data_IF_114730782237
#
_entry.id   IF_114730782237
#
_cell.length_a   1.000
_cell.length_b   1.000
_cell.length_c   1.000
_cell.angle_alpha   90.00
_cell.angle_beta   90.00
_cell.angle_gamma   90.00
#
_symmetry.space_group_name_H-M   'P 1'
#
loop_
_entity.id
_entity.type
_entity.pdbx_description
1 polymer ?
#
# COMPACT_ATOMS: atom_id res chain seq x y z
N UNK A 1 -27.69 -89.56 -0.42
CA UNK A 1 -26.95 -89.19 -0.01
C UNK A 1 -26.25 -88.13 0.73
N UNK A 2 -26.34 -87.91 2.16
CA UNK A 2 -25.87 -86.39 2.12
C UNK A 2 -27.17 -85.53 2.23
N UNK A 3 -28.13 -84.84 3.54
CA UNK A 3 -27.52 -84.71 4.61
C UNK A 3 -27.32 -83.15 4.99
N UNK A 4 -28.79 -82.32 5.47
CA UNK A 4 -28.66 -81.24 6.55
C UNK A 4 -27.55 -80.04 6.38
N UNK A 5 -27.88 -79.29 6.71
CA UNK A 5 -29.15 -78.16 7.49
C UNK A 5 -29.33 -76.63 7.27
N UNK A 6 -30.67 -76.57 7.75
CA UNK A 6 -30.90 -74.98 7.99
C UNK A 6 -29.88 -73.61 8.60
N UNK A 7 -30.36 -72.67 8.02
CA UNK A 7 -30.60 -71.15 8.71
C UNK A 7 -30.90 -70.06 7.99
N UNK A 8 -31.67 -69.56 8.72
CA UNK A 8 -32.63 -68.28 8.09
C UNK A 8 -32.25 -67.29 8.82
N UNK A 9 -32.89 -65.66 7.66
CA UNK A 9 -32.81 -64.33 8.55
C UNK A 9 -33.02 -63.51 7.28
N UNK A 10 -33.46 -62.39 7.67
CA UNK A 10 -34.38 -61.70 7.65
C UNK A 10 -34.42 -60.35 6.50
N UNK A 11 -35.24 -59.27 6.24
CA UNK A 11 -35.44 -58.76 4.92
C UNK A 11 -34.17 -57.53 4.53
N UNK A 12 -33.97 -57.17 3.38
CA UNK A 12 -33.66 -55.85 2.96
C UNK A 12 -34.01 -54.94 3.39
N UNK A 13 -33.77 -53.64 4.50
CA UNK A 13 -34.17 -51.67 4.57
C UNK A 13 -33.87 -51.33 3.18
N UNK A 14 -34.78 -50.48 2.67
CA UNK A 14 -34.47 -49.80 2.06
C UNK A 14 -34.46 -48.36 2.52
N UNK A 15 -33.15 -47.71 2.19
CA UNK A 15 -33.34 -46.43 3.31
C UNK A 15 -32.24 -45.71 2.24
N UNK A 16 -33.01 -44.88 1.51
CA UNK A 16 -32.80 -43.84 0.49
C UNK A 16 -31.88 -42.51 1.55
N UNK A 17 -30.98 -42.33 1.45
CA UNK A 17 -29.87 -41.46 2.21
C UNK A 17 -30.24 -40.29 1.04
N UNK A 18 -30.73 -39.04 1.19
CA UNK A 18 -30.46 -37.91 0.70
C UNK A 18 -28.82 -37.95 0.81
N UNK A 19 -28.38 -37.35 -0.02
CA UNK A 19 -26.45 -37.05 -0.32
C UNK A 19 -27.02 -35.46 -0.12
N UNK A 20 -27.02 -34.93 0.84
CA UNK A 20 -27.13 -33.51 0.98
C UNK A 20 -25.66 -33.15 0.64
N UNK A 21 -25.76 -32.28 -0.08
CA UNK A 21 -24.44 -31.94 -0.62
C UNK A 21 -24.28 -30.23 -0.21
N UNK A 22 -24.11 -29.77 0.93
CA UNK A 22 -24.39 -28.84 1.42
C UNK A 22 -22.85 -28.03 1.63
N UNK A 23 -22.31 -28.28 0.31
CA UNK A 23 -20.56 -27.31 1.04
C UNK A 23 -21.34 -26.04 0.56
N UNK A 24 -21.79 -25.21 1.63
CA UNK A 24 -21.71 -23.96 1.88
C UNK A 24 -19.80 -23.91 1.65
N UNK A 25 -19.37 -23.33 0.96
CA UNK A 25 -18.51 -22.82 1.03
C UNK A 25 -18.46 -21.24 1.56
N UNK A 26 -18.40 -21.35 3.22
CA UNK A 26 -18.21 -20.26 3.43
C UNK A 26 -17.16 -18.87 3.13
N UNK A 27 -17.88 -17.77 2.55
CA UNK A 27 -17.39 -16.91 1.83
C UNK A 27 -16.24 -15.99 3.08
N UNK A 28 -15.62 -16.15 3.40
CA UNK A 28 -14.63 -15.81 4.70
C UNK A 28 -14.17 -14.69 3.77
N UNK A 29 -14.25 -13.41 4.62
CA UNK A 29 -14.29 -12.16 4.13
C UNK A 29 -12.57 -12.15 4.42
N UNK A 30 -12.04 -12.26 3.38
CA UNK A 30 -10.58 -12.04 3.71
C UNK A 30 -9.90 -10.52 3.37
N UNK A 31 -9.33 -10.14 4.62
CA UNK A 31 -8.76 -8.67 4.88
C UNK A 31 -7.79 -8.34 3.30
N UNK A 32 -8.23 -7.05 3.21
CA UNK A 32 -7.27 -6.72 1.77
C UNK A 32 -6.08 -6.80 1.75
N UNK A 33 -5.14 -6.31 0.18
CA UNK A 33 -3.76 -6.82 1.05
C UNK A 33 -3.40 -5.40 1.50
N UNK A 34 -4.16 -4.28 1.58
CA UNK A 34 -3.63 -3.36 2.26
C UNK A 34 -4.13 -3.26 3.74
N UNK A 35 -4.92 -4.17 4.40
CA UNK A 35 -5.17 -4.22 5.77
C UNK A 35 -4.40 -5.09 6.36
N UNK A 36 -4.06 -6.54 5.69
CA UNK A 36 -3.00 -7.56 5.63
C UNK A 36 -1.76 -6.88 6.21
N UNK A 37 -1.01 -5.38 4.96
CA UNK A 37 0.32 -4.65 5.29
C UNK A 37 -0.06 -4.12 6.87
N UNK A 38 -1.09 -3.68 6.86
CA UNK A 38 -0.68 -2.37 8.67
C UNK A 38 -0.06 -2.92 9.50
N UNK A 39 -0.35 -3.80 9.49
CA UNK A 39 0.76 -4.64 10.81
C UNK A 39 1.91 -4.06 10.51
N UNK A 40 2.49 -3.82 9.58
CA UNK A 40 4.33 -3.14 9.19
C UNK A 40 4.54 -1.62 9.00
N UNK A 41 3.19 -1.21 8.49
CA UNK A 41 3.50 0.38 8.85
C UNK A 41 4.00 0.63 9.87
N UNK A 42 5.44 2.08 10.20
CA UNK A 42 5.86 2.04 10.95
C UNK A 42 5.67 3.44 11.25
N UNK A 43 5.30 4.44 10.20
CA UNK A 43 4.60 6.00 10.53
C UNK A 43 3.40 6.23 9.27
N UNK A 44 2.79 7.68 9.09
CA UNK A 44 2.74 8.10 8.25
C UNK A 44 3.27 9.69 7.99
N UNK A 45 3.43 10.38 6.91
CA UNK A 45 4.60 11.10 7.32
C UNK A 45 4.40 12.16 5.71
N UNK A 46 4.73 13.35 5.30
CA UNK A 46 4.40 14.00 4.55
C UNK A 46 6.35 13.87 3.43
N UNK A 47 5.91 13.25 2.71
CA UNK A 47 7.63 13.49 1.67
C UNK A 47 7.54 14.21 0.51
N UNK A 48 8.34 14.81 0.11
CA UNK A 48 8.42 15.49 -1.30
C UNK A 48 8.55 14.24 -2.15
N UNK A 49 7.94 14.81 -3.85
CA UNK A 49 8.21 14.02 -4.43
C UNK A 49 9.02 13.25 -5.32
N UNK A 50 10.02 14.20 -4.94
CA UNK A 50 11.71 14.13 -5.58
C UNK A 50 12.21 13.20 -4.59
N UNK A 51 11.63 12.69 -3.38
CA UNK A 51 12.31 11.23 -2.55
C UNK A 51 12.09 10.17 -2.69
N UNK A 52 10.47 10.23 -3.48
CA UNK A 52 9.89 8.85 -4.63
C UNK A 52 10.65 8.73 -5.33
N UNK A 53 10.60 7.01 -5.63
CA UNK A 53 11.14 6.18 -6.60
C UNK A 53 10.17 5.09 -6.99
N UNK A 54 9.90 4.99 -7.96
CA UNK A 54 8.95 3.77 -8.70
C UNK A 54 10.16 2.47 -8.81
N UNK A 55 11.61 2.83 -8.60
CA UNK A 55 12.83 1.53 -9.00
C UNK A 55 12.66 1.32 -7.22
N UNK A 56 12.75 -0.17 -7.52
CA UNK A 56 12.87 -1.05 -6.45
C UNK A 56 14.38 -1.14 -6.55
N UNK A 57 14.54 -1.80 -5.10
CA UNK A 57 16.05 -2.74 -4.93
C UNK A 57 15.98 -4.14 -5.49
N UNK A 58 14.59 -4.62 -5.23
CA UNK A 58 14.34 -5.85 -6.44
C UNK A 58 12.97 -5.94 -7.37
N UNK A 59 13.39 -5.47 -8.52
CA UNK A 59 12.61 -5.50 -9.67
C UNK A 59 12.25 -3.66 -9.92
N UNK A 60 10.39 -4.09 -10.67
CA UNK A 60 10.54 -1.91 -11.21
C UNK A 60 8.57 -2.33 -10.76
N UNK A 61 7.83 -1.23 -10.38
CA UNK A 61 6.78 -0.93 -10.06
C UNK A 61 5.96 -0.77 -11.46
N UNK A 62 4.86 -1.34 -11.52
CA UNK A 62 4.00 -1.61 -12.42
C UNK A 62 4.27 -0.39 -14.03
N UNK A 63 4.06 -0.19 -15.20
CA UNK A 63 4.56 0.74 -16.19
C UNK A 63 3.13 1.59 -15.73
N UNK A 64 3.63 3.01 -15.81
CA UNK A 64 2.28 4.02 -15.69
C UNK A 64 1.56 4.08 -16.52
N UNK A 65 0.42 4.25 -16.56
CA UNK A 65 -0.34 3.81 -17.46
C UNK A 65 -1.14 5.80 -18.08
N UNK A 66 -0.94 6.15 -18.79
CA UNK A 66 -1.15 7.45 -19.26
C UNK A 66 -2.10 8.44 -18.49
N UNK A 67 -3.91 6.84 -19.72
CA UNK A 67 -5.00 7.48 -19.39
C UNK A 67 -5.10 7.96 -18.10
N UNK A 68 -4.91 7.20 -17.19
CA UNK A 68 -5.08 6.54 -15.73
C UNK A 68 -4.52 8.15 -14.74
N UNK A 69 -3.29 8.50 -15.16
CA UNK A 69 -2.77 9.81 -14.67
C UNK A 69 -3.43 10.91 -15.32
N UNK A 70 -3.75 11.05 -16.59
CA UNK A 70 -4.93 11.92 -17.21
C UNK A 70 -6.26 12.28 -16.57
N UNK A 71 -6.76 11.42 -15.84
CA UNK A 71 -8.23 10.86 -15.40
C UNK A 71 -7.39 11.83 -13.80
N UNK A 72 -6.74 11.27 -13.09
CA UNK A 72 -6.18 11.51 -12.03
C UNK A 72 -5.53 13.35 -11.52
N UNK A 73 -5.47 13.68 -13.13
CA UNK A 73 -4.97 15.08 -13.30
C UNK A 73 -6.25 15.91 -13.11
N UNK A 74 -7.27 15.13 -13.84
CA UNK A 74 -8.89 15.81 -13.97
C UNK A 74 -9.54 16.17 -12.94
N UNK A 75 -9.15 15.04 -11.67
CA UNK A 75 -9.88 14.95 -10.81
C UNK A 75 -9.17 16.20 -9.75
N UNK A 76 -7.97 16.21 -9.93
CA UNK A 76 -7.33 17.26 -9.51
C UNK A 76 -7.69 18.58 -9.64
N UNK A 77 -7.99 19.04 -10.81
CA UNK A 77 -8.29 20.20 -11.01
C UNK A 77 -9.84 20.71 -10.96
N UNK A 78 -10.32 19.36 -10.82
CA UNK A 78 -12.08 20.04 -10.37
C UNK A 78 -12.24 19.88 -8.74
N UNK A 79 -11.83 18.73 -8.39
CA UNK A 79 -11.60 18.28 -6.37
C UNK A 79 -10.77 18.67 -5.71
N UNK A 80 -9.87 19.07 -6.61
CA UNK A 80 -8.53 19.48 -5.70
C UNK A 80 -7.35 18.41 -5.21
N UNK A 81 -6.32 19.08 -4.64
CA UNK A 81 -4.99 17.85 -3.93
C UNK A 81 -6.16 17.31 -3.04
N UNK A 82 -6.61 16.59 -2.54
CA UNK A 82 -7.02 15.70 -1.60
C UNK A 82 -6.36 15.15 -1.02
N UNK A 83 -5.35 15.56 -0.46
CA UNK A 83 -4.11 14.56 -0.20
C UNK A 83 -4.26 14.34 1.44
N UNK A 84 -4.93 14.76 2.25
CA UNK A 84 -5.41 14.26 3.57
C UNK A 84 -6.66 12.93 3.49
N UNK A 85 -6.86 13.12 2.79
CA UNK A 85 -7.87 11.62 2.40
C UNK A 85 -7.18 10.68 3.00
N UNK A 86 -7.08 9.33 3.90
CA UNK A 86 -6.56 8.59 3.63
C UNK A 86 -6.34 7.10 2.46
N UNK A 87 -7.47 7.41 1.81
CA UNK A 87 -7.72 6.39 0.38
C UNK A 87 -6.78 7.25 -0.71
N UNK A 88 -6.15 8.40 -0.16
CA UNK A 88 -5.17 9.03 -1.35
C UNK A 88 -3.45 9.06 -0.69
N UNK A 89 -3.38 8.24 0.58
CA UNK A 89 -2.26 8.43 0.81
C UNK A 89 -1.70 7.36 -0.34
N UNK A 90 0.09 7.66 -0.46
CA UNK A 90 0.61 6.90 -0.99
C UNK A 90 1.23 5.41 -0.13
N UNK A 91 1.58 4.74 -0.47
CA UNK A 91 2.66 3.16 0.11
C UNK A 91 3.75 3.60 -0.38
N UNK A 92 4.44 3.57 0.98
CA UNK A 92 5.97 3.72 0.42
C UNK A 92 6.72 2.35 1.55
N UNK A 93 8.05 2.14 0.71
CA UNK A 93 8.88 0.98 1.66
C UNK A 93 10.02 1.64 2.12
N UNK A 94 10.87 1.55 3.12
CA UNK A 94 11.87 1.61 3.30
C UNK A 94 12.54 0.52 4.22
N UNK A 95 14.43 0.75 4.71
CA UNK A 95 14.52 -0.15 5.57
C UNK A 95 14.04 0.22 7.01
N UNK A 96 14.06 -0.30 8.42
CA UNK A 96 14.14 0.05 9.45
C UNK A 96 15.28 0.73 9.91
N UNK A 97 16.41 0.89 8.88
CA UNK A 97 17.67 1.46 9.26
C UNK A 97 17.63 2.86 8.74
N UNK A 98 16.69 3.22 7.25
CA UNK A 98 16.54 4.33 7.23
C UNK A 98 16.06 5.40 7.63
N UNK A 99 14.62 4.68 8.58
CA UNK A 99 13.47 5.22 8.91
C UNK A 99 14.33 5.92 10.21
N UNK A 100 15.13 4.89 11.34
CA UNK A 100 15.58 5.40 12.29
C UNK A 100 16.88 6.55 12.24
N UNK A 101 17.65 6.57 11.09
CA UNK A 101 18.15 7.64 10.82
C UNK A 101 17.42 9.11 10.65
N UNK A 102 16.76 8.81 9.71
CA UNK A 102 15.45 10.18 9.55
C UNK A 102 14.50 10.62 11.13
N UNK A 103 14.45 9.14 11.82
CA UNK A 103 13.51 9.79 13.08
C UNK A 103 15.03 10.65 14.25
N UNK A 104 15.96 10.39 14.11
CA UNK A 104 17.17 10.94 15.08
C UNK A 104 17.38 12.25 14.66
N UNK A 105 17.49 12.38 13.32
CA UNK A 105 17.49 13.80 12.41
C UNK A 105 16.60 14.54 12.75
N UNK A 106 15.28 14.12 13.09
CA UNK A 106 14.08 14.79 13.61
C UNK A 106 14.01 15.03 15.18
N UNK A 107 14.71 14.35 15.79
CA UNK A 107 14.94 14.86 17.67
C UNK A 107 16.01 15.77 17.49
N UNK A 108 17.34 15.83 16.99
CA UNK A 108 17.94 16.76 17.00
C UNK A 108 17.50 18.07 16.69
N UNK A 109 16.66 18.01 15.76
CA UNK A 109 15.89 19.73 15.40
C UNK A 109 15.23 19.91 16.20
N UNK A 110 14.00 18.81 17.21
CA UNK A 110 12.78 19.40 17.86
C UNK A 110 14.14 20.20 19.35
N UNK A 111 15.29 19.86 19.19
CA UNK A 111 15.68 20.40 20.61
C UNK A 111 16.31 21.44 19.92
N UNK A 112 16.76 21.84 18.97
CA UNK A 112 16.61 23.28 18.34
C UNK A 112 15.76 24.09 17.62
N UNK A 113 15.11 24.84 18.84
CA UNK A 113 13.17 25.17 18.62
C UNK A 113 12.54 25.57 17.62
N UNK A 114 13.29 25.08 16.14
CA UNK A 114 12.54 26.26 14.94
C UNK A 114 11.59 25.43 14.02
N UNK A 115 11.33 24.38 13.75
CA UNK A 115 10.41 23.74 13.24
C UNK A 115 9.45 22.99 13.37
N UNK A 116 8.60 23.09 14.97
CA UNK A 116 7.76 23.28 15.52
C UNK A 116 6.45 23.90 14.39
N UNK A 117 7.12 25.04 13.43
CA UNK A 117 5.82 25.76 12.72
C UNK A 117 5.77 24.88 11.36
N UNK A 118 6.28 24.20 10.77
CA UNK A 118 6.40 24.11 9.54
C UNK A 118 5.75 22.56 9.02
N UNK A 119 4.83 21.87 10.15
CA UNK A 119 4.20 20.67 10.15
C UNK A 119 2.77 21.33 9.66
N UNK A 120 2.25 21.77 8.18
CA UNK A 120 0.79 22.20 8.06
C UNK A 120 0.49 20.83 8.27
N UNK A 121 -0.23 20.43 9.47
CA UNK A 121 -0.80 18.94 9.27
C UNK A 121 -0.28 18.09 10.77
N UNK A 122 -1.27 16.72 11.16
CA UNK A 122 -0.32 16.05 12.03
C UNK A 122 0.59 15.16 11.99
N UNK A 123 1.17 15.18 10.68
CA UNK A 123 2.19 14.32 10.26
C UNK A 123 3.28 15.15 10.01
N UNK A 124 4.25 14.23 10.32
CA UNK A 124 5.74 14.25 10.09
C UNK A 124 6.41 15.11 9.01
N UNK A 125 6.94 15.93 8.80
CA UNK A 125 7.62 16.38 7.40
C UNK A 125 8.97 15.43 7.11
N UNK A 126 9.01 15.15 6.29
CA UNK A 126 10.38 14.38 5.42
C UNK A 126 11.12 14.98 4.25
N UNK A 127 10.84 16.35 4.28
CA UNK A 127 11.94 16.98 3.09
C UNK A 127 13.16 16.33 3.36
N UNK A 128 13.95 16.21 4.28
CA UNK A 128 14.96 16.25 4.47
C UNK A 128 15.90 14.49 4.43
N UNK A 129 14.61 13.74 3.88
CA UNK A 129 15.03 12.36 3.39
C UNK A 129 16.02 12.35 2.79
N UNK A 130 16.08 13.07 1.16
CA UNK A 130 17.71 12.72 0.19
C UNK A 130 18.72 13.49 1.15
N UNK A 131 18.68 14.34 1.87
CA UNK A 131 19.69 14.98 3.02
C UNK A 131 20.32 13.85 3.79
N UNK A 132 19.51 13.14 4.41
CA UNK A 132 19.56 12.26 5.58
C UNK A 132 20.21 10.97 5.13
N UNK A 133 19.33 10.18 4.22
CA UNK A 133 19.19 8.91 3.82
C UNK A 133 20.23 8.90 2.73
N UNK A 134 20.71 9.16 1.37
CA UNK A 134 21.32 9.60 0.15
C UNK A 134 20.28 9.20 -0.96
N UNK A 135 19.18 8.11 -0.62
CA UNK A 135 18.70 7.39 -1.34
C UNK A 135 16.58 7.65 -1.45
N UNK A 136 16.38 7.25 -2.25
CA UNK A 136 14.66 7.56 -2.40
C UNK A 136 13.99 6.69 -1.68
N UNK A 137 12.86 6.63 -1.14
CA UNK A 137 11.83 5.86 -1.02
C UNK A 137 11.64 5.07 -1.87
N UNK A 138 10.79 3.72 -1.43
CA UNK A 138 10.38 2.72 -2.51
C UNK A 138 9.01 3.19 -2.51
N UNK A 139 8.04 3.64 -3.61
CA UNK A 139 7.03 3.51 -3.64
C UNK A 139 5.97 2.26 -4.12
N UNK A 140 4.99 1.85 -3.15
CA UNK A 140 5.07 0.25 -3.13
C UNK A 140 3.32 0.36 -4.18
N UNK A 141 2.66 1.60 -3.56
CA UNK A 141 1.69 1.92 -4.46
C UNK A 141 1.34 3.72 -4.70
N UNK A 142 0.64 4.14 -5.49
CA UNK A 142 0.55 5.28 -6.17
C UNK A 142 1.09 6.14 -7.00
N UNK A 143 2.04 5.67 -7.72
CA UNK A 143 3.12 6.09 -8.45
C UNK A 143 2.38 6.93 -10.06
N UNK A 144 0.79 6.55 -10.06
CA UNK A 144 0.14 7.22 -10.76
C UNK A 144 -0.01 8.59 -10.59
N UNK A 145 -1.02 8.59 -9.08
CA UNK A 145 -0.93 9.60 -8.42
C UNK A 145 0.23 10.75 -7.63
N UNK A 146 1.21 10.48 -8.34
CA UNK A 146 2.61 11.31 -8.65
C UNK A 146 3.05 11.40 -9.64
N UNK A 147 2.94 10.88 -10.37
CA UNK A 147 2.68 11.64 -12.09
C UNK A 147 1.77 12.68 -12.30
N UNK A 148 0.72 12.41 -11.77
CA UNK A 148 -0.79 13.33 -12.07
C UNK A 148 -0.70 14.45 -11.48
N UNK A 149 0.50 14.38 -10.50
CA UNK A 149 0.76 15.64 -9.58
C UNK A 149 2.04 16.33 -9.98
N UNK A 150 3.23 15.86 -10.26
CA UNK A 150 3.95 16.39 -11.50
C UNK A 150 3.05 17.13 -12.52
N UNK A 151 2.39 16.63 -13.44
CA UNK A 151 1.46 17.01 -14.65
C UNK A 151 0.75 18.25 -14.39
N UNK A 152 -0.08 17.92 -12.82
CA UNK A 152 -0.71 18.81 -12.49
C UNK A 152 -0.54 20.27 -12.03
N UNK A 153 0.99 19.92 -11.42
CA UNK A 153 1.74 21.03 -11.23
C UNK A 153 2.04 22.03 -12.07
N UNK A 154 2.81 21.36 -13.00
CA UNK A 154 3.34 21.53 -14.42
C UNK A 154 2.33 22.08 -15.29
N UNK A 155 0.89 21.70 -15.29
CA UNK A 155 0.29 22.86 -15.79
C UNK A 155 -0.39 24.29 -15.03
N UNK A 156 -0.24 24.24 -13.76
CA UNK A 156 -0.39 25.42 -13.33
C UNK A 156 0.68 26.21 -12.98
N UNK A 157 1.58 25.84 -13.95
CA UNK A 157 3.14 26.51 -13.94
C UNK A 157 3.53 26.68 -12.86
N UNK A 158 3.72 25.82 -11.92
CA UNK A 158 4.57 25.82 -11.17
C UNK A 158 6.33 24.71 -11.49
N UNK A 159 7.14 25.85 -10.86
CA UNK A 159 8.22 24.78 -11.40
C UNK A 159 8.77 23.82 -10.23
N UNK A 160 9.65 22.58 -10.20
CA UNK A 160 10.37 21.71 -9.44
C UNK A 160 11.17 22.32 -7.99
N UNK A 161 11.86 23.62 -9.60
CA UNK A 161 13.19 24.27 -8.51
C UNK A 161 12.46 24.91 -7.43
N UNK A 162 11.87 26.28 -8.09
CA UNK A 162 11.37 27.78 -7.49
C UNK A 162 9.92 27.36 -6.86
N UNK A 163 9.13 25.85 -6.82
CA UNK A 163 7.89 26.08 -5.77
C UNK A 163 8.35 24.97 -5.37
N UNK A 164 9.34 24.10 -4.87
CA UNK A 164 9.66 23.09 -3.66
C UNK A 164 8.43 22.62 -2.82
N UNK A 165 7.55 23.46 -2.41
CA UNK A 165 7.09 23.62 -1.12
C UNK A 165 5.19 23.21 -1.58
N UNK A 166 5.19 22.35 -2.92
CA UNK A 166 3.93 22.08 -3.68
C UNK A 166 4.43 20.70 -3.85
N UNK A 167 5.32 20.65 -4.01
CA UNK A 167 5.54 18.99 -4.78
C UNK A 167 6.09 18.10 -3.26
N UNK A 168 5.07 18.09 -2.62
CA UNK A 168 4.61 16.59 -1.54
C UNK A 168 3.35 16.05 -2.03
N UNK A 169 3.59 14.70 -1.29
CA UNK A 169 2.25 13.75 -0.49
C UNK A 169 2.33 13.05 0.78
N UNK A 170 1.34 13.01 1.13
CA UNK A 170 1.38 12.10 2.32
C UNK A 170 1.80 10.40 2.24
N UNK A 171 2.60 10.00 3.02
CA UNK A 171 2.84 8.24 2.55
C UNK A 171 3.01 7.46 4.30
N UNK A 172 2.06 6.21 3.77
CA UNK A 172 2.07 5.54 4.80
C UNK A 172 3.50 4.76 4.35
N UNK A 173 4.25 4.47 5.35
CA UNK A 173 5.51 4.01 5.27
C UNK A 173 5.84 2.84 6.25
N UNK A 174 5.97 1.69 4.95
CA UNK A 174 6.31 0.24 5.55
C UNK A 174 7.33 0.00 5.81
N UNK A 175 8.16 -1.12 7.03
CA UNK A 175 8.86 -1.75 7.23
C UNK A 175 9.46 -2.83 5.99
N UNK A 176 10.48 -2.43 5.17
CA UNK A 176 10.81 -3.48 3.98
C UNK A 176 11.27 -4.17 4.99
N UNK A 177 11.99 -3.91 6.05
CA UNK A 177 12.83 -5.44 6.23
C UNK A 177 12.13 -6.83 7.21
N UNK A 178 10.75 -6.05 7.27
CA UNK A 178 9.28 -7.26 8.62
C UNK A 178 8.79 -7.28 7.58
N UNK A 179 7.97 -6.68 5.88
CA UNK A 179 7.15 -7.00 5.28
C UNK A 179 7.86 -8.28 4.73
N UNK A 180 6.51 -9.07 4.90
CA UNK A 180 6.50 -10.49 4.15
C UNK A 180 6.49 -10.27 2.90
N UNK A 181 7.62 -11.52 2.40
CA UNK A 181 7.81 -11.10 0.69
C UNK A 181 6.55 -11.45 -0.19
N UNK A 182 5.76 -12.79 0.37
CA UNK A 182 4.38 -12.34 -0.15
C UNK A 182 3.37 -11.84 -0.09
N UNK A 183 3.22 -10.61 0.90
CA UNK A 183 2.33 -9.12 0.59
C UNK A 183 3.10 -8.07 -0.13
N UNK A 184 4.89 -8.45 0.00
CA UNK A 184 5.47 -7.35 -1.04
C UNK A 184 4.71 -7.40 -2.34
N UNK A 185 5.55 -8.76 -2.92
CA UNK A 185 4.64 -9.36 -4.46
C UNK A 185 3.07 -9.05 -4.30
N UNK A 186 2.08 -9.14 -3.50
CA UNK A 186 0.92 -8.74 -3.31
C UNK A 186 0.72 -6.96 -4.31
N UNK A 187 0.97 -6.41 -3.01
CA UNK A 187 0.77 -4.90 -2.65
C UNK A 187 1.42 -4.32 -4.13
N UNK A 188 2.62 -4.97 -4.44
CA UNK A 188 3.31 -4.70 -5.90
C UNK A 188 2.63 -4.94 -7.13
N UNK A 189 2.08 -6.11 -7.13
CA UNK A 189 1.20 -6.38 -8.27
C UNK A 189 -0.68 -5.75 -8.54
N UNK A 190 -1.19 -5.38 -7.34
CA UNK A 190 -2.04 -4.29 -6.99
C UNK A 190 -3.24 -4.68 -8.73
N UNK A 191 -3.62 -6.00 -9.07
CA UNK A 191 -4.54 -5.78 -10.53
C UNK A 191 -5.43 -5.19 -9.87
N UNK A 192 -6.14 -4.51 -9.75
CA UNK A 192 -7.59 -4.31 -9.98
C UNK A 192 -8.21 -5.02 -10.92
N UNK A 193 -8.53 -5.77 -10.80
CA UNK A 193 -9.63 -6.83 -11.54
C UNK A 193 -10.74 -6.13 -11.29
N UNK A 194 -11.47 -5.39 -12.11
CA UNK A 194 -12.87 -4.78 -12.00
C UNK A 194 -13.11 -5.76 -13.18
#
# INVERSE_FOLDING_TARGET
MLSRAIYRSKPREGHDKDVQDDSTTELSDSKSVHEQAEAYRICTARFPIDALTASWADGSNRPVDEQHVLSLCRAFEGDGLQRNSDNNHLMVGCTRFQFQRMQVSHLVERDTSTWASNSKGPWPSFDRWMTVNKQKVEIISGQHRVEALKLFLKRKGCNPDTDHGEYWWICDVYDLDKLPQKLKIKLRANRHNH
#
